data_IF_652392331353
#
_entry.id   IF_652392331353
#
_cell.length_a   1.000
_cell.length_b   1.000
_cell.length_c   1.000
_cell.angle_alpha   90.00
_cell.angle_beta   90.00
_cell.angle_gamma   90.00
#
_symmetry.space_group_name_H-M   'P 1'
#
loop_
_entity.id
_entity.type
_entity.pdbx_description
1 polymer ?
#
# COMPACT_ATOMS: atom_id res chain seq x y z
N UNK A 1 17.91 5.38 -9.92
CA UNK A 1 17.04 6.32 -9.12
C UNK A 1 15.70 5.83 -8.76
N UNK A 2 15.71 5.99 -7.13
CA UNK A 2 14.36 6.13 -7.05
C UNK A 2 13.73 6.98 -6.44
N UNK A 3 12.17 7.07 -6.63
CA UNK A 3 11.31 7.88 -6.26
C UNK A 3 10.04 7.44 -5.31
N UNK A 4 10.88 7.94 -3.71
CA UNK A 4 9.99 7.59 -3.01
C UNK A 4 8.61 8.50 -2.54
N UNK A 5 7.48 7.75 -2.85
CA UNK A 5 6.26 8.86 -2.17
C UNK A 5 5.61 8.30 -0.68
N UNK A 6 5.14 9.47 -0.07
CA UNK A 6 4.63 8.82 0.99
C UNK A 6 3.17 8.58 0.91
N UNK A 7 2.32 8.59 -0.26
CA UNK A 7 1.23 7.47 -0.31
C UNK A 7 1.05 7.21 -1.96
N UNK A 8 0.71 6.48 -2.57
CA UNK A 8 -0.32 6.10 -3.94
C UNK A 8 -0.60 7.38 -4.88
N UNK A 9 -1.37 8.28 -4.18
CA UNK A 9 -1.89 9.05 -5.26
C UNK A 9 -0.76 10.33 -5.32
N UNK A 10 0.65 10.38 -4.38
CA UNK A 10 1.39 10.98 -4.94
C UNK A 10 2.21 9.87 -6.06
N UNK A 11 2.24 8.94 -5.74
CA UNK A 11 2.94 8.00 -6.86
C UNK A 11 2.59 7.90 -8.32
N UNK A 12 1.02 7.88 -8.33
CA UNK A 12 0.38 8.41 -9.47
C UNK A 12 0.84 9.72 -10.32
N UNK A 13 0.56 10.82 -9.70
CA UNK A 13 1.16 11.93 -10.04
C UNK A 13 2.71 12.18 -10.78
N UNK A 14 3.65 11.41 -9.69
CA UNK A 14 4.99 11.11 -10.04
C UNK A 14 4.71 10.38 -11.47
N UNK A 15 4.52 9.16 -11.48
CA UNK A 15 4.34 8.13 -12.84
C UNK A 15 4.14 9.07 -14.04
N UNK A 16 3.31 9.57 -14.31
CA UNK A 16 3.12 10.68 -15.29
C UNK A 16 3.97 11.89 -15.93
N UNK A 17 4.93 11.82 -14.89
CA UNK A 17 6.26 12.86 -14.60
C UNK A 17 6.79 12.34 -15.18
N UNK A 18 6.90 10.49 -14.90
CA UNK A 18 8.30 10.31 -15.37
C UNK A 18 8.12 10.01 -16.72
N UNK A 19 7.04 9.10 -17.15
CA UNK A 19 6.32 9.00 -18.75
C UNK A 19 6.45 10.29 -19.71
N UNK A 20 5.92 11.13 -19.29
CA UNK A 20 6.44 12.26 -19.93
C UNK A 20 7.74 12.69 -20.22
N UNK A 21 8.68 12.78 -18.99
CA UNK A 21 9.93 12.51 -19.42
C UNK A 21 10.38 11.78 -20.40
N UNK A 22 10.13 10.59 -20.63
CA UNK A 22 10.29 9.42 -22.04
C UNK A 22 11.18 8.67 -20.67
N UNK A 23 10.99 8.36 -19.79
CA UNK A 23 11.88 6.96 -18.79
C UNK A 23 10.84 6.20 -18.14
N UNK A 24 11.32 5.11 -18.01
CA UNK A 24 10.94 3.89 -17.79
C UNK A 24 11.08 3.33 -16.63
N UNK A 25 9.84 3.33 -15.53
CA UNK A 25 9.90 2.44 -14.22
C UNK A 25 10.42 1.14 -14.97
N UNK A 26 11.45 1.02 -13.67
CA UNK A 26 12.08 -0.85 -13.81
C UNK A 26 13.26 -1.08 -14.37
N UNK A 27 13.57 0.04 -15.17
CA UNK A 27 14.26 0.29 -16.48
C UNK A 27 15.86 0.90 -15.90
N UNK A 28 14.84 2.41 -15.80
CA UNK A 28 15.65 3.66 -15.61
C UNK A 28 15.75 4.19 -14.44
N UNK A 29 14.30 4.03 -14.05
CA UNK A 29 14.06 4.52 -12.35
C UNK A 29 12.72 3.70 -11.33
N UNK A 30 13.08 3.24 -10.43
CA UNK A 30 12.04 2.61 -9.55
C UNK A 30 11.22 3.84 -8.74
N UNK A 31 9.77 3.34 -8.86
CA UNK A 31 8.35 4.21 -8.50
C UNK A 31 8.66 3.09 -7.10
N UNK A 32 7.63 3.92 -6.05
CA UNK A 32 6.72 3.14 -4.93
C UNK A 32 6.68 4.21 -4.07
N UNK A 33 4.67 3.74 -3.85
CA UNK A 33 4.21 4.49 -2.96
C UNK A 33 3.67 3.81 -1.78
N UNK A 34 2.50 3.97 -0.82
CA UNK A 34 1.78 3.50 0.01
C UNK A 34 0.39 3.83 -0.55
N UNK A 35 0.10 2.79 0.35
CA UNK A 35 -1.44 2.50 0.57
C UNK A 35 -2.25 1.15 0.09
N UNK A 36 -1.53 0.92 -1.15
CA UNK A 36 -2.28 -0.28 -2.24
C UNK A 36 -3.55 0.10 -2.65
N UNK A 37 -3.55 1.22 -3.16
CA UNK A 37 -4.88 1.80 -3.99
C UNK A 37 -4.74 0.99 -4.89
N UNK A 38 -5.79 0.54 -5.19
CA UNK A 38 -6.27 -0.63 -6.27
C UNK A 38 -6.05 0.30 -7.95
N UNK A 39 -5.51 1.03 -8.03
CA UNK A 39 -4.89 1.94 -9.41
C UNK A 39 -3.42 2.06 -9.27
N UNK A 40 -2.76 1.52 -8.09
CA UNK A 40 -1.51 2.00 -7.87
C UNK A 40 -1.28 0.23 -7.78
N UNK A 41 -1.52 -0.75 -7.14
CA UNK A 41 -1.70 -2.20 -7.34
C UNK A 41 -1.48 -2.77 -8.96
N UNK A 42 -2.73 -1.64 -9.36
CA UNK A 42 -2.99 -2.30 -10.91
C UNK A 42 -1.40 -1.89 -11.78
N UNK A 43 -1.05 -0.73 -11.77
CA UNK A 43 0.38 -0.16 -12.22
C UNK A 43 1.16 -0.91 -11.61
N UNK A 44 1.58 -1.40 -10.32
CA UNK A 44 2.92 -2.33 -9.76
C UNK A 44 2.34 -4.15 -10.54
N UNK A 45 1.10 -3.95 -11.16
CA UNK A 45 1.09 -5.55 -11.82
C UNK A 45 1.59 -5.32 -13.31
N UNK A 46 0.89 -3.87 -13.46
CA UNK A 46 1.57 -3.90 -15.16
C UNK A 46 2.74 -3.18 -15.77
N UNK A 47 3.94 -3.48 -14.09
CA UNK A 47 5.07 -2.87 -14.21
C UNK A 47 5.47 -1.18 -14.66
N UNK A 48 4.57 -0.37 -14.15
CA UNK A 48 4.47 0.89 -14.60
C UNK A 48 4.64 1.52 -12.86
N UNK A 49 4.64 0.65 -11.78
CA UNK A 49 5.39 1.01 -10.67
C UNK A 49 6.00 -0.12 -9.69
N UNK A 50 7.04 0.16 -9.11
CA UNK A 50 8.12 -0.84 -8.63
C UNK A 50 7.30 -1.56 -7.39
N UNK A 51 6.61 -0.87 -6.68
CA UNK A 51 5.82 -1.54 -4.99
C UNK A 51 5.21 -0.32 -5.07
N UNK A 52 4.16 -0.66 -3.89
CA UNK A 52 3.48 -0.06 -2.90
C UNK A 52 3.26 -0.60 -1.48
N UNK A 53 2.70 -0.03 -0.57
CA UNK A 53 2.74 -1.11 0.92
C UNK A 53 1.43 -0.99 1.38
N UNK A 54 0.59 -2.12 1.48
CA UNK A 54 -0.70 -2.40 2.25
C UNK A 54 -0.74 -1.81 3.07
N UNK A 55 -1.75 -0.21 3.28
CA UNK A 55 -1.75 -0.05 4.91
C UNK A 55 -3.39 -0.63 5.05
N UNK A 56 -3.51 -1.75 5.90
CA UNK A 56 -4.41 -2.55 5.71
C UNK A 56 -5.70 -2.31 6.85
N UNK A 57 -6.07 -1.26 6.08
CA UNK A 57 -7.38 -0.80 7.15
C UNK A 57 -8.45 -1.71 7.40
N UNK A 58 -8.71 -3.06 6.77
CA UNK A 58 -9.50 -4.02 7.08
C UNK A 58 -8.93 -4.66 8.12
N UNK A 59 -7.91 -4.60 8.08
CA UNK A 59 -7.37 -5.55 9.41
C UNK A 59 -7.46 -4.59 10.65
N UNK A 60 -7.25 -3.49 10.54
CA UNK A 60 -7.37 -2.28 11.68
C UNK A 60 -8.60 -2.31 11.74
N UNK A 61 -9.52 -2.37 10.92
CA UNK A 61 -11.17 -2.25 11.36
C UNK A 61 -11.82 -3.48 11.82
N UNK A 62 -11.33 -4.36 11.65
CA UNK A 62 -11.64 -5.72 12.41
C UNK A 62 -10.69 -5.47 13.57
N UNK A 63 -9.97 -5.29 13.81
CA UNK A 63 -8.80 -5.11 15.10
C UNK A 63 -9.66 -4.25 16.17
N UNK A 64 -9.87 -3.28 15.70
CA UNK A 64 -10.89 -2.03 16.50
C UNK A 64 -12.09 -2.67 16.77
N UNK A 65 -12.87 -3.31 15.85
CA UNK A 65 -14.02 -3.85 16.40
C UNK A 65 -14.14 -5.07 17.30
N UNK A 66 -13.33 -6.34 17.22
CA UNK A 66 -12.99 -6.70 18.07
C UNK A 66 -12.69 -6.48 19.72
N UNK A 67 -11.51 -5.61 19.44
CA UNK A 67 -11.48 -4.78 20.56
C UNK A 67 -12.41 -4.37 21.42
N UNK A 68 -13.17 -3.41 20.57
CA UNK A 68 -14.42 -2.71 20.81
C UNK A 68 -15.17 -3.98 21.87
N UNK A 69 -15.89 -5.00 21.49
CA UNK A 69 -16.69 -6.22 21.46
C UNK A 69 -16.33 -6.66 22.84
N UNK A 70 -14.57 -7.08 22.89
CA UNK A 70 -14.28 -7.37 24.15
C UNK A 70 -14.29 -6.57 25.32
N UNK A 71 -14.31 -5.31 24.96
CA UNK A 71 -14.24 -4.35 26.25
C UNK A 71 -15.79 -3.77 26.62
N UNK A 72 -16.87 -3.79 25.56
CA UNK A 72 -18.00 -3.75 26.03
C UNK A 72 -18.62 -5.29 27.06
N UNK A 73 -17.88 -6.14 26.18
CA UNK A 73 -18.23 -7.39 26.90
C UNK A 73 -17.76 -7.59 28.59
N UNK A 74 -16.87 -6.70 28.78
CA UNK A 74 -16.35 -6.30 30.27
C UNK A 74 -14.92 -7.07 30.19
N UNK A 75 -14.32 -7.91 29.30
CA UNK A 75 -13.03 -8.66 29.31
C UNK A 75 -11.91 -7.63 29.15
N UNK A 76 -10.56 -8.53 29.48
CA UNK A 76 -9.32 -7.62 29.61
C UNK A 76 -8.88 -7.41 27.75
N UNK A 77 -8.95 -5.77 27.81
CA UNK A 77 -8.36 -5.67 26.29
C UNK A 77 -6.66 -5.42 26.03
N UNK A 78 -5.90 -5.65 25.32
CA UNK A 78 -4.82 -5.03 25.38
C UNK A 78 -4.59 -3.80 24.89
N UNK A 79 -2.89 -3.63 25.43
CA UNK A 79 -3.05 -1.67 25.44
C UNK A 79 -2.95 -1.81 23.88
N UNK A 80 -2.23 -2.28 23.02
CA UNK A 80 -2.04 -2.03 21.18
C UNK A 80 -2.49 -3.64 20.92
N UNK A 81 -3.17 -3.13 19.61
CA UNK A 81 -3.73 -4.08 18.84
C UNK A 81 -2.35 -4.06 17.44
N UNK A 82 -1.46 -4.60 17.09
CA UNK A 82 -0.66 -4.19 15.88
C UNK A 82 -1.22 -5.26 15.23
N UNK A 83 -1.60 -3.97 13.80
CA UNK A 83 -1.27 -4.54 12.18
C UNK A 83 -0.73 -3.96 11.51
N UNK A 84 0.15 -4.98 11.00
CA UNK A 84 1.35 -4.62 10.15
C UNK A 84 0.95 -4.47 8.50
N UNK A 85 2.24 -3.58 8.07
CA UNK A 85 1.93 -3.34 6.48
C UNK A 85 2.51 -4.74 6.04
N UNK A 86 1.85 -4.38 4.82
CA UNK A 86 2.25 -5.69 3.84
C UNK A 86 3.07 -4.79 2.10
N UNK A 87 3.87 -5.57 2.17
CA UNK A 87 4.69 -5.46 1.52
C UNK A 87 4.30 -6.02 -0.27
N UNK A 88 3.94 -4.87 -1.43
CA UNK A 88 2.98 -5.25 -2.45
C UNK A 88 3.84 -4.94 -3.47
N UNK A 89 4.10 -6.10 -4.09
CA UNK A 89 5.32 -5.69 -5.53
C UNK A 89 4.71 -6.93 -6.75
N UNK A 90 5.10 -7.23 -7.95
CA UNK A 90 5.25 -7.98 -8.56
C UNK A 90 4.55 -9.74 -8.78
N UNK A 91 4.70 -9.68 -7.65
CA UNK A 91 4.90 -10.98 -7.15
C UNK A 91 3.35 -11.46 -6.19
N UNK A 92 2.94 -10.05 -5.39
CA UNK A 92 1.99 -10.51 -4.60
C UNK A 92 0.71 -9.55 -5.29
N UNK A 93 1.02 -8.68 -6.25
CA UNK A 93 0.51 -7.50 -6.25
C UNK A 93 -1.14 -8.08 -6.85
N UNK A 94 -1.28 -9.08 -7.33
CA UNK A 94 -2.39 -9.35 -8.34
C UNK A 94 -3.21 -10.01 -7.15
N UNK A 95 -3.18 -10.22 -5.98
CA UNK A 95 -3.95 -10.52 -5.01
C UNK A 95 -5.16 -9.58 -3.97
N UNK A 96 -4.40 -8.23 -4.43
CA UNK A 96 -4.74 -6.99 -3.94
C UNK A 96 -5.73 -6.23 -5.08
N UNK A 97 -6.35 -6.85 -5.87
CA UNK A 97 -7.06 -6.03 -7.19
C UNK A 97 -8.43 -6.58 -6.77
#
# INVERSE_FOLDING_TARGET
EVVFCNNDAMALGALQSIEQAGRTVGTDIYLVGVDALKEAVQNVVDGKMTGTVLNDDVGQATAAANATKLYVDGSDVDEYYWVDYVKVTTENAAQYL
#
